data_IF_136329274934
#
_entry.id   IF_136329274934
#
_cell.length_a   1.000
_cell.length_b   1.000
_cell.length_c   1.000
_cell.angle_alpha   90.00
_cell.angle_beta   90.00
_cell.angle_gamma   90.00
#
_symmetry.space_group_name_H-M   'P 1'
#
loop_
_entity.id
_entity.type
_entity.pdbx_description
1 polymer ?
#
# COMPACT_ATOMS: atom_id res chain seq x y z
N UNK A 1 51.87 5.27 -34.65
CA UNK A 1 51.12 3.88 -33.93
C UNK A 1 50.18 4.57 -33.29
N UNK A 2 48.86 4.34 -33.24
CA UNK A 2 47.38 5.02 -33.17
C UNK A 2 47.29 4.49 -31.90
N UNK A 3 45.83 5.57 -31.42
CA UNK A 3 44.92 5.25 -30.69
C UNK A 3 44.98 5.81 -29.31
N UNK A 4 45.44 7.46 -28.91
CA UNK A 4 44.32 7.88 -27.86
C UNK A 4 42.82 7.58 -28.55
N UNK A 5 42.08 7.36 -27.87
CA UNK A 5 40.26 6.80 -28.27
C UNK A 5 39.92 8.41 -27.33
N UNK A 6 39.43 9.10 -27.75
CA UNK A 6 38.93 10.13 -27.03
C UNK A 6 37.09 9.62 -26.37
N UNK A 7 37.34 10.13 -25.17
CA UNK A 7 36.25 9.72 -24.15
C UNK A 7 35.15 10.66 -25.13
N UNK A 8 34.17 10.09 -25.64
CA UNK A 8 33.19 10.95 -25.78
C UNK A 8 32.36 10.85 -24.75
N UNK A 9 32.32 12.02 -23.63
CA UNK A 9 31.85 12.30 -22.12
C UNK A 9 30.30 13.11 -22.98
N UNK A 10 29.52 12.48 -23.80
CA UNK A 10 28.26 13.69 -24.25
C UNK A 10 28.16 14.47 -22.74
N UNK A 11 28.63 15.78 -23.29
CA UNK A 11 28.30 17.36 -22.06
C UNK A 11 27.14 17.75 -21.72
N UNK A 12 26.06 16.78 -22.44
CA UNK A 12 24.66 16.83 -21.87
C UNK A 12 24.25 16.36 -20.94
N UNK A 13 25.01 15.43 -20.57
CA UNK A 13 24.30 14.66 -19.35
C UNK A 13 24.11 15.11 -17.76
N UNK A 14 25.07 16.18 -18.02
CA UNK A 14 25.17 16.92 -16.63
C UNK A 14 24.08 18.21 -16.74
N UNK A 15 23.09 18.41 -17.18
CA UNK A 15 21.95 19.42 -17.37
C UNK A 15 20.41 18.69 -16.46
N UNK A 16 20.84 18.19 -15.44
CA UNK A 16 20.00 17.89 -14.67
C UNK A 16 19.58 19.12 -13.30
N UNK A 17 18.57 19.73 -14.24
CA UNK A 17 17.59 20.80 -13.58
C UNK A 17 17.53 20.26 -11.76
N UNK A 18 17.99 21.65 -11.33
CA UNK A 18 17.50 21.25 -9.48
C UNK A 18 16.54 20.68 -9.42
N UNK A 19 16.27 19.59 -8.41
CA UNK A 19 14.49 19.20 -8.39
C UNK A 19 13.99 20.18 -6.73
N UNK A 20 13.92 21.54 -7.26
CA UNK A 20 12.91 22.27 -6.45
C UNK A 20 11.75 21.22 -5.10
N UNK A 21 11.50 20.45 -5.78
CA UNK A 21 10.24 19.82 -5.09
C UNK A 21 10.48 19.04 -4.33
N UNK A 22 11.75 18.46 -4.57
CA UNK A 22 12.56 17.08 -3.47
C UNK A 22 13.23 17.77 -2.42
N UNK A 23 13.70 19.09 -2.06
CA UNK A 23 14.18 20.04 -1.16
C UNK A 23 13.36 20.48 -0.49
N UNK A 24 12.28 20.82 -1.16
CA UNK A 24 11.10 21.75 -0.30
C UNK A 24 10.18 20.33 0.85
N UNK A 25 10.35 19.18 0.11
CA UNK A 25 9.99 17.74 0.77
C UNK A 25 10.33 17.22 2.13
N UNK A 26 12.05 17.40 1.99
CA UNK A 26 13.23 17.05 2.67
C UNK A 26 12.74 18.57 4.03
N UNK A 27 12.43 19.72 3.80
CA UNK A 27 12.62 20.70 4.26
C UNK A 27 11.43 20.24 5.38
N UNK A 28 10.22 20.16 4.82
CA UNK A 28 8.80 19.90 5.09
C UNK A 28 8.64 18.88 6.71
N UNK A 29 9.61 17.15 6.13
CA UNK A 29 9.60 16.22 6.93
C UNK A 29 10.43 16.69 8.01
N UNK A 30 11.49 17.93 8.01
CA UNK A 30 12.45 17.92 8.54
C UNK A 30 11.48 18.93 10.15
N UNK A 31 10.53 19.83 9.65
CA UNK A 31 9.44 20.38 10.41
C UNK A 31 8.55 19.53 10.76
N UNK A 32 7.83 18.57 10.03
CA UNK A 32 6.98 17.80 10.74
C UNK A 32 6.45 16.91 10.38
N UNK A 33 7.58 15.50 10.60
CA UNK A 33 7.44 14.65 10.62
C UNK A 33 6.42 13.68 10.42
N UNK A 34 5.45 14.06 11.16
CA UNK A 34 3.77 13.30 11.39
C UNK A 34 3.11 13.50 10.49
N UNK A 35 3.35 14.23 9.60
CA UNK A 35 2.78 14.17 8.21
C UNK A 35 3.31 12.94 6.76
N UNK A 36 4.52 12.04 7.48
CA UNK A 36 5.03 11.13 6.57
C UNK A 36 4.56 10.03 7.08
N UNK A 37 4.46 9.05 5.98
CA UNK A 37 4.05 7.65 6.90
C UNK A 37 5.24 7.16 6.86
N UNK A 38 5.09 6.45 7.76
CA UNK A 38 6.93 5.22 7.79
C UNK A 38 7.27 4.70 6.32
N UNK A 39 6.69 4.69 5.37
CA UNK A 39 7.72 4.12 4.16
C UNK A 39 8.07 5.88 3.37
N UNK A 40 8.26 6.61 4.33
CA UNK A 40 8.77 8.37 3.83
C UNK A 40 7.85 9.19 2.83
N UNK A 41 6.45 8.81 2.48
CA UNK A 41 5.36 9.42 1.43
C UNK A 41 5.09 10.28 2.45
N UNK A 42 4.89 11.44 1.83
CA UNK A 42 3.30 12.35 2.14
C UNK A 42 2.39 11.80 2.29
N UNK A 43 1.43 11.68 3.86
CA UNK A 43 0.30 11.96 3.37
C UNK A 43 -0.74 13.19 3.60
N UNK A 44 -1.11 13.06 2.71
CA UNK A 44 -2.22 13.99 2.26
C UNK A 44 -2.91 14.14 3.34
N UNK A 45 -3.69 13.20 3.86
CA UNK A 45 -4.71 13.29 4.69
C UNK A 45 -4.40 13.95 6.01
N UNK A 46 -3.06 14.07 6.85
CA UNK A 46 -2.66 14.68 7.52
C UNK A 46 -2.61 15.84 7.44
N UNK A 47 -2.10 16.29 5.55
CA UNK A 47 -1.66 17.72 5.40
C UNK A 47 -3.44 18.53 5.46
N UNK A 48 -4.26 18.06 4.84
CA UNK A 48 -4.98 18.66 4.75
C UNK A 48 -5.95 18.76 6.59
N UNK A 49 -6.08 17.92 7.20
CA UNK A 49 -6.13 18.20 8.90
C UNK A 49 -5.63 19.26 9.44
N UNK A 50 -3.86 19.55 9.15
CA UNK A 50 -3.32 20.61 9.65
C UNK A 50 -3.86 21.77 8.90
N UNK A 51 -4.27 22.05 7.16
CA UNK A 51 -4.39 23.24 6.89
C UNK A 51 -5.72 23.54 7.79
N UNK A 52 -7.07 22.20 7.18
CA UNK A 52 -8.15 23.12 7.56
C UNK A 52 -8.89 21.91 8.39
N UNK A 53 -8.55 22.04 9.76
CA UNK A 53 -9.40 21.75 10.78
C UNK A 53 -10.83 20.91 10.79
N UNK A 54 -11.61 22.03 10.12
CA UNK A 54 -12.99 21.96 10.29
C UNK A 54 -13.61 21.24 8.86
N UNK A 55 -12.71 21.09 8.05
CA UNK A 55 -12.51 20.25 6.71
C UNK A 55 -12.97 19.01 6.94
N UNK A 56 -12.65 18.34 8.27
CA UNK A 56 -12.39 17.11 8.40
C UNK A 56 -13.57 16.40 9.50
N UNK A 57 -14.34 16.33 8.77
CA UNK A 57 -15.53 15.76 9.66
C UNK A 57 -15.17 14.15 9.49
N UNK A 58 -14.41 13.71 10.19
CA UNK A 58 -13.46 12.03 10.14
C UNK A 58 -14.47 12.04 11.42
N UNK A 59 -15.54 10.63 11.85
CA UNK A 59 -15.73 9.84 12.83
C UNK A 59 -14.58 9.11 12.14
N UNK A 60 -13.79 8.48 13.19
CA UNK A 60 -12.58 7.54 13.18
C UNK A 60 -13.15 6.14 13.14
N UNK A 61 -12.72 5.40 12.12
CA UNK A 61 -13.33 4.04 11.90
C UNK A 61 -11.72 3.15 12.34
N UNK A 62 -12.14 2.74 13.38
CA UNK A 62 -10.73 1.45 13.52
C UNK A 62 -11.12 0.31 12.83
N UNK A 63 -9.96 0.18 12.16
CA UNK A 63 -9.97 -1.32 11.05
C UNK A 63 -9.05 -1.93 11.09
N UNK A 64 -9.11 -3.56 11.50
CA UNK A 64 -8.27 -4.27 10.99
C UNK A 64 -7.90 -4.38 9.25
N UNK A 65 -6.53 -3.72 8.57
CA UNK A 65 -6.76 -4.23 7.25
C UNK A 65 -5.68 -5.44 7.01
N UNK A 66 -5.46 -6.31 5.97
CA UNK A 66 -4.60 -6.61 5.90
C UNK A 66 -4.62 -7.36 4.02
N UNK A 67 -3.50 -7.75 3.68
CA UNK A 67 -3.83 -7.86 2.63
C UNK A 67 -4.54 -9.44 1.62
N UNK A 68 -5.68 -9.09 1.18
CA UNK A 68 -6.83 -10.54 0.98
C UNK A 68 -7.61 -10.67 1.57
N UNK A 69 -8.04 -9.36 2.71
CA UNK A 69 -9.34 -9.43 3.51
C UNK A 69 -10.52 -9.59 2.65
N UNK A 70 -10.59 -8.97 1.72
CA UNK A 70 -11.98 -8.99 0.75
C UNK A 70 -12.12 -10.47 -0.05
N UNK A 71 -11.15 -10.84 -0.59
CA UNK A 71 -10.73 -12.26 -1.23
C UNK A 71 -10.81 -13.69 -0.27
N UNK A 72 -11.08 -13.32 0.94
CA UNK A 72 -11.41 -14.38 2.09
C UNK A 72 -12.68 -14.16 2.72
N UNK A 73 -13.24 -13.26 2.58
CA UNK A 73 -14.60 -13.06 2.66
C UNK A 73 -15.64 -13.58 1.00
N UNK A 74 -14.74 -13.22 0.34
CA UNK A 74 -15.61 -13.67 -0.51
C UNK A 74 -15.46 -15.33 -0.69
N UNK A 75 -14.58 -15.48 -0.40
CA UNK A 75 -14.65 -17.05 -0.32
C UNK A 75 -15.21 -17.94 0.75
N UNK A 76 -15.18 -17.21 1.78
CA UNK A 76 -16.27 -18.06 3.00
C UNK A 76 -17.98 -17.73 2.78
N UNK A 77 -18.00 -16.70 1.53
CA UNK A 77 -19.43 -16.85 1.32
C UNK A 77 -19.53 -17.77 -0.27
N UNK A 78 -18.84 -18.25 -0.90
CA UNK A 78 -18.58 -18.94 -1.80
C UNK A 78 -19.70 -20.26 -1.45
N UNK A 79 -20.70 -20.51 -2.45
CA UNK A 79 -21.33 -21.29 -2.40
C UNK A 79 -20.44 -22.82 -2.59
N UNK A 80 -20.39 -23.98 -1.74
CA UNK A 80 -19.77 -25.08 -2.41
C UNK A 80 -21.01 -26.53 -3.35
N UNK A 81 -20.44 -26.82 -4.24
CA UNK A 81 -20.70 -27.49 -5.63
C UNK A 81 -20.59 -29.14 -4.63
N UNK A 82 -20.14 -28.99 -3.61
CA UNK A 82 -19.63 -30.81 -3.19
C UNK A 82 -20.99 -31.03 -2.16
N UNK A 83 -21.30 -32.52 -2.87
CA UNK A 83 -22.20 -32.63 -2.07
C UNK A 83 -21.97 -34.05 -0.83
N UNK A 84 -22.05 -33.91 0.51
CA UNK A 84 -22.05 -34.34 1.43
C UNK A 84 -22.59 -35.85 0.94
N UNK A 85 -21.51 -36.87 1.23
CA UNK A 85 -21.81 -37.97 1.31
C UNK A 85 -21.64 -38.96 2.80
N UNK A 86 -22.20 -39.64 3.32
CA UNK A 86 -22.72 -40.35 4.36
C UNK A 86 -21.51 -41.74 4.54
N UNK A 87 -20.58 -41.68 5.08
CA UNK A 87 -19.43 -42.46 5.61
C UNK A 87 -19.88 -43.44 6.70
N UNK A 88 -19.99 -44.53 6.26
CA UNK A 88 -19.78 -45.64 7.18
C UNK A 88 -18.88 -45.84 7.94
N UNK A 89 -18.15 -46.39 8.23
CA UNK A 89 -17.31 -46.54 9.17
C UNK A 89 -17.03 -45.49 10.68
N UNK A 90 -17.56 -44.40 10.02
CA UNK A 90 -17.09 -42.87 11.16
C UNK A 90 -18.61 -43.01 11.88
N UNK A 91 -19.54 -43.40 11.40
CA UNK A 91 -20.73 -42.71 11.29
C UNK A 91 -21.76 -43.15 12.31
N UNK A 92 -22.30 -42.54 13.90
CA UNK A 92 -22.96 -43.55 14.35
C UNK A 92 -24.89 -43.57 14.12
N UNK A 93 -25.71 -44.10 13.56
CA UNK A 93 -26.69 -44.01 13.48
C UNK A 93 -27.34 -43.75 11.96
N UNK A 94 -26.81 -43.87 11.18
CA UNK A 94 -26.68 -43.14 9.57
C UNK A 94 -28.54 -43.04 9.49
N UNK A 95 -29.66 -44.05 9.93
CA UNK A 95 -30.90 -44.16 9.84
C UNK A 95 -31.79 -43.79 10.36
N UNK A 96 -31.59 -42.77 11.37
CA UNK A 96 -32.26 -42.69 12.32
C UNK A 96 -32.50 -40.41 12.00
N UNK A 97 -33.42 -40.54 11.81
CA UNK A 97 -33.87 -38.53 11.67
C UNK A 97 -34.89 -38.34 12.81
#
# INVERSE_FOLDING_TARGET
>A
MSNDKQNTENPLENVQSHDWNKERLEQLKQLMPDLFTNDGKLNVSELKKVVDPKSVNETERYEFRWFGKSNAKREAFTPTDATLVYDEDKSVNPTES
#
